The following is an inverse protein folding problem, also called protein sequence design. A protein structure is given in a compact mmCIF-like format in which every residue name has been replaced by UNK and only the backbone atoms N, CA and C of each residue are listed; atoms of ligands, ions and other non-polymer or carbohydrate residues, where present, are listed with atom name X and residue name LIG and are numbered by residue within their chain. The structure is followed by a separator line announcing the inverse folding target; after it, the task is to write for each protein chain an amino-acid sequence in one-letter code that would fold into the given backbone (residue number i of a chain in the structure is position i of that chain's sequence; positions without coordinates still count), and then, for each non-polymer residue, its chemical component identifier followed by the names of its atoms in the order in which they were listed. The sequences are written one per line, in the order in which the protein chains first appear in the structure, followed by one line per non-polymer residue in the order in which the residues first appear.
data_IF_609050853760
#
_entry.id   IF_609050853760
#
_cell.length_a   1.000
_cell.length_b   1.000
_cell.length_c   1.000
_cell.angle_alpha   90.00
_cell.angle_beta   90.00
_cell.angle_gamma   90.00
#
_symmetry.space_group_name_H-M   'P 1'
#
loop_
_entity.id
_entity.type
_entity.pdbx_description
1 polymer ?
#
# COMPACT_ATOMS: atom_id res chain seq x y z
N UNK A 1 -8.85 46.00 43.74
CA UNK A 1 -8.03 45.39 44.00
C UNK A 1 -8.71 44.07 43.58
N UNK A 2 -9.30 43.53 43.93
CA UNK A 2 -9.83 42.12 43.82
C UNK A 2 -9.79 41.74 42.65
N UNK A 3 -10.52 42.15 41.45
CA UNK A 3 -10.24 41.93 40.00
C UNK A 3 -9.66 41.59 39.31
N UNK A 4 -8.12 42.99 39.95
CA UNK A 4 -6.99 42.86 39.26
C UNK A 4 -6.30 41.29 39.37
N UNK A 5 -6.02 41.04 40.57
CA UNK A 5 -5.76 39.03 40.95
C UNK A 5 -6.65 38.60 40.16
N UNK A 6 -7.96 38.50 39.78
CA UNK A 6 -9.07 37.83 39.33
C UNK A 6 -8.14 37.55 37.63
N UNK A 7 -7.89 38.41 37.37
CA UNK A 7 -7.67 38.86 35.44
C UNK A 7 -6.13 38.37 34.98
N UNK A 8 -5.60 38.92 36.70
CA UNK A 8 -4.07 37.50 36.31
C UNK A 8 -3.60 36.60 36.39
N UNK A 9 -4.68 35.90 37.66
CA UNK A 9 -4.75 34.48 37.52
C UNK A 9 -5.37 34.27 36.03
N UNK A 10 -6.07 34.27 35.90
CA UNK A 10 -7.06 34.38 34.32
C UNK A 10 -6.11 34.12 33.26
N UNK A 11 -5.40 35.14 33.17
CA UNK A 11 -4.19 35.23 32.17
C UNK A 11 -3.13 34.34 32.21
N UNK A 12 -2.66 34.24 33.46
CA UNK A 12 -1.60 33.08 33.84
C UNK A 12 -1.73 31.45 33.46
N UNK A 13 -3.73 31.27 33.53
CA UNK A 13 -4.10 30.08 33.38
C UNK A 13 -3.95 29.77 31.40
N UNK A 14 -4.74 30.72 30.55
CA UNK A 14 -4.04 30.83 29.26
C UNK A 14 -2.96 30.45 28.83
N UNK A 15 -2.19 31.29 29.72
CA UNK A 15 -0.46 31.19 29.34
C UNK A 15 -0.19 29.74 29.52
N UNK A 16 0.04 29.10 30.45
CA UNK A 16 -0.21 27.79 30.77
C UNK A 16 -0.67 27.04 29.97
N UNK A 17 -1.69 26.82 29.44
CA UNK A 17 -2.89 26.12 28.78
C UNK A 17 -2.08 26.55 27.15
N UNK A 18 -1.71 27.38 26.97
CA UNK A 18 -1.15 27.71 25.14
C UNK A 18 0.86 27.09 25.13
N UNK A 19 1.54 27.25 26.47
CA UNK A 19 2.64 26.04 26.48
C UNK A 19 2.40 24.60 26.53
N UNK A 20 0.93 24.22 27.17
CA UNK A 20 1.03 22.82 27.28
C UNK A 20 0.59 22.69 25.67
N UNK A 21 -0.56 23.26 25.43
CA UNK A 21 -0.79 23.01 24.00
C UNK A 21 0.81 23.14 22.68
N UNK A 22 1.47 23.89 22.89
CA UNK A 22 3.00 23.71 21.81
C UNK A 22 4.13 22.52 22.62
N UNK A 23 3.63 22.04 23.67
CA UNK A 23 4.75 20.84 24.09
C UNK A 23 4.07 19.49 23.49
N UNK A 24 2.94 19.75 23.26
CA UNK A 24 1.60 18.62 22.80
C UNK A 24 1.92 18.59 21.42
N UNK A 25 2.68 20.00 19.92
CA UNK A 25 2.73 20.23 19.06
C UNK A 25 3.97 19.33 18.46
N UNK A 26 4.71 18.54 19.41
CA UNK A 26 5.76 18.48 19.21
C UNK A 26 6.09 16.89 19.64
N UNK A 27 4.96 15.98 19.93
CA UNK A 27 4.74 14.52 19.78
C UNK A 27 4.44 14.21 18.05
N UNK A 28 3.72 15.10 17.87
CA UNK A 28 3.10 14.79 16.34
C UNK A 28 4.40 14.35 15.28
N UNK A 29 5.48 14.29 15.93
CA UNK A 29 6.96 14.55 15.09
C UNK A 29 7.50 13.10 14.79
N UNK A 30 7.20 12.67 16.04
CA UNK A 30 7.63 11.41 16.37
C UNK A 30 6.88 10.15 16.56
N UNK A 31 6.22 10.00 16.59
CA UNK A 31 4.98 8.85 15.94
C UNK A 31 4.92 8.69 14.57
N UNK A 32 4.57 9.61 13.75
CA UNK A 32 4.97 9.11 12.22
C UNK A 32 6.25 8.61 11.98
N UNK A 33 7.36 8.40 12.32
CA UNK A 33 8.83 8.16 11.79
C UNK A 33 8.53 6.27 12.16
N UNK A 34 7.76 5.86 12.94
CA UNK A 34 7.96 4.47 13.54
C UNK A 34 6.84 4.02 12.27
N UNK A 35 6.00 4.40 12.60
CA UNK A 35 4.80 3.96 11.17
C UNK A 35 5.24 4.12 10.12
N UNK A 36 5.76 5.14 9.73
CA UNK A 36 6.78 5.18 8.22
C UNK A 36 7.94 4.26 8.13
N UNK A 37 8.92 3.84 8.88
CA UNK A 37 9.34 3.07 8.49
C UNK A 37 9.46 1.07 8.49
N UNK A 38 8.17 1.18 9.11
CA UNK A 38 7.44 -0.20 9.06
C UNK A 38 6.43 -0.18 7.82
N UNK A 39 6.04 1.02 7.18
CA UNK A 39 5.20 0.73 6.14
C UNK A 39 6.13 1.10 4.96
N UNK A 40 7.66 1.43 5.09
CA UNK A 40 8.76 1.10 3.63
C UNK A 40 9.14 -0.02 3.40
N UNK A 41 9.22 -0.40 4.63
CA UNK A 41 9.81 -2.01 4.32
C UNK A 41 8.42 -2.83 3.85
N UNK A 42 7.65 -2.71 4.17
CA UNK A 42 6.30 -3.66 3.77
C UNK A 42 5.96 -3.18 2.24
N UNK A 43 6.21 -1.87 1.37
CA UNK A 43 6.35 -1.26 0.50
C UNK A 43 7.45 -1.75 -0.62
N UNK A 44 8.39 -1.80 -0.18
CA UNK A 44 9.92 -2.52 -0.31
C UNK A 44 9.52 -4.27 -1.02
N UNK A 45 8.90 -5.03 -0.06
CA UNK A 45 8.11 -5.75 -0.33
C UNK A 45 7.57 -6.39 -1.03
N UNK A 46 6.06 -5.85 -1.04
CA UNK A 46 5.26 -5.29 -2.36
C UNK A 46 6.09 -5.20 -3.57
N UNK A 47 6.88 -4.22 -4.10
CA UNK A 47 7.67 -4.32 -4.88
C UNK A 47 7.95 -5.55 -5.68
N UNK A 48 8.97 -5.96 -4.56
CA UNK A 48 9.14 -7.37 -5.18
C UNK A 48 8.78 -8.13 -5.33
N UNK A 49 7.53 -8.38 -4.71
CA UNK A 49 6.65 -9.57 -4.55
C UNK A 49 6.01 -9.12 -6.01
N UNK A 50 5.46 -7.68 -6.49
CA UNK A 50 5.22 -7.83 -7.88
C UNK A 50 5.75 -8.23 -9.03
N UNK A 51 7.37 -7.98 -9.05
CA UNK A 51 8.13 -8.23 -9.28
C UNK A 51 8.17 -9.47 -10.27
N UNK A 52 8.35 -10.66 -9.37
CA UNK A 52 8.09 -11.68 -9.18
C UNK A 52 7.41 -12.51 -9.84
N UNK A 53 5.72 -11.69 -9.57
CA UNK A 53 4.24 -12.27 -10.27
C UNK A 53 4.69 -12.17 -11.77
N UNK A 54 5.52 -10.66 -11.82
CA UNK A 54 5.23 -10.51 -13.63
C UNK A 54 6.12 -10.95 -14.30
N UNK A 55 7.83 -11.34 -13.54
CA UNK A 55 8.65 -12.59 -14.49
C UNK A 55 7.39 -14.42 -14.62
N UNK A 56 6.52 -14.77 -13.27
CA UNK A 56 6.16 -15.66 -13.28
C UNK A 56 5.09 -15.62 -14.23
N UNK A 57 4.30 -14.54 -14.55
CA UNK A 57 3.52 -14.42 -15.09
C UNK A 57 3.58 -14.10 -16.74
N UNK A 58 5.20 -14.12 -17.21
CA UNK A 58 5.71 -14.47 -18.35
C UNK A 58 5.92 -15.77 -18.76
N UNK A 59 6.14 -16.02 -17.42
CA UNK A 59 6.68 -18.14 -17.47
C UNK A 59 5.66 -19.27 -17.59
N UNK A 60 4.24 -18.22 -16.96
CA UNK A 60 2.82 -19.03 -16.64
C UNK A 60 1.62 -18.79 -18.18
N UNK A 61 2.25 -17.11 -18.40
CA UNK A 61 1.23 -17.30 -19.88
C UNK A 61 1.24 -17.96 -21.22
N UNK A 62 0.72 -19.12 -21.41
CA UNK A 62 0.08 -20.05 -22.40
C UNK A 62 1.11 -19.88 -23.42
N UNK A 63 2.80 -19.34 -23.83
CA UNK A 63 3.13 -19.95 -24.66
C UNK A 63 4.13 -21.25 -24.61
N UNK A 64 4.18 -21.75 -23.28
CA UNK A 64 5.14 -22.74 -23.05
C UNK A 64 3.99 -24.21 -22.66
N UNK A 65 2.76 -23.93 -22.43
CA UNK A 65 2.00 -24.69 -22.23
C UNK A 65 1.32 -25.13 -23.44
N UNK A 66 1.04 -24.17 -24.40
CA UNK A 66 0.64 -24.44 -25.82
C UNK A 66 1.82 -24.95 -26.80
N UNK A 67 3.08 -24.55 -26.51
CA UNK A 67 4.28 -25.43 -27.21
C UNK A 67 4.52 -26.53 -26.57
N UNK A 68 4.45 -27.03 -25.47
CA UNK A 68 4.85 -28.20 -24.90
C UNK A 68 3.42 -28.79 -25.40
N UNK A 69 2.30 -29.08 -25.28
CA UNK A 69 0.97 -29.63 -26.02
C UNK A 69 1.06 -29.45 -27.45
N UNK A 70 1.45 -28.89 -27.99
CA UNK A 70 1.45 -29.02 -29.47
C UNK A 70 3.09 -30.00 -29.80
N UNK A 71 4.08 -29.98 -28.64
CA UNK A 71 5.09 -30.49 -29.30
C UNK A 71 4.97 -32.01 -28.62
N UNK A 72 4.33 -32.16 -27.57
CA UNK A 72 4.74 -33.39 -26.71
C UNK A 72 3.29 -33.92 -27.28
N UNK A 73 2.21 -33.64 -26.79
CA UNK A 73 0.88 -34.53 -27.42
C UNK A 73 0.55 -34.08 -28.96
N UNK A 74 1.13 -33.04 -30.21
CA UNK A 74 0.91 -33.59 -30.98
C UNK A 74 -0.50 -32.92 -31.92
N UNK A 75 -0.63 -32.02 -30.92
CA UNK A 75 -1.84 -31.01 -31.16
C UNK A 75 -1.90 -30.04 -32.16
N UNK A 76 -2.52 -30.43 -33.23
CA UNK A 76 -2.49 -29.20 -34.46
C UNK A 76 -3.82 -28.50 -34.28
N UNK A 77 -3.98 -26.88 -34.21
CA UNK A 77 -5.05 -25.78 -34.12
C UNK A 77 -5.71 -26.14 -35.57
N UNK A 78 -7.38 -26.66 -35.06
CA UNK A 78 -8.32 -27.37 -36.01
C UNK A 78 -8.55 -26.26 -37.13
N UNK A 79 -8.02 -26.12 -38.43
CA UNK A 79 -8.48 -25.02 -39.56
C UNK A 79 -10.15 -24.64 -39.15
N UNK A 80 -9.78 -23.60 -39.43
CA UNK A 80 -11.49 -23.04 -38.97
C UNK A 80 -12.51 -23.46 -40.29
N UNK A 81 -13.38 -24.86 -39.84
CA UNK A 81 -13.97 -25.68 -40.73
C UNK A 81 -15.08 -26.41 -39.94
N UNK A 82 -15.10 -26.43 -38.61
CA UNK A 82 -16.06 -27.29 -37.78
C UNK A 82 -16.86 -26.33 -36.71
N UNK A 83 -17.75 -25.25 -37.06
CA UNK A 83 -18.54 -24.90 -36.47
C UNK A 83 -20.17 -25.96 -36.41
N UNK A 84 -20.02 -27.28 -35.60
CA UNK A 84 -21.28 -27.74 -36.16
C UNK A 84 -22.29 -27.07 -35.47
N UNK A 85 -23.12 -26.66 -36.38
CA UNK A 85 -24.09 -26.04 -36.05
C UNK A 85 -25.56 -27.26 -35.52
N UNK A 86 -25.66 -27.70 -34.46
CA UNK A 86 -26.70 -28.06 -33.84
C UNK A 86 -27.95 -27.86 -34.51
N UNK A 87 -28.78 -28.67 -35.44
CA UNK A 87 -30.41 -29.18 -35.33
C UNK A 87 -30.39 -30.52 -35.63
#
# INVERSE_FOLDING_TARGET
MKTNLFVLFLAICVFVSALALVTKREETRNFSKQLEKVESQRRALKQDWARLILRQSNLASHSRVEQVARDALGMKLPETKTVVSTK
#
